data_IF_273286072480
#
_entry.id   IF_273286072480
#
_cell.length_a   1.000
_cell.length_b   1.000
_cell.length_c   1.000
_cell.angle_alpha   90.00
_cell.angle_beta   90.00
_cell.angle_gamma   90.00
#
_symmetry.space_group_name_H-M   'P 1'
#
loop_
_entity.id
_entity.type
_entity.pdbx_description
1 polymer ?
#
# COMPACT_ATOMS: atom_id res chain seq x y z
N UNK A 1 -27.10 -9.43 -22.10
CA UNK A 1 -26.44 -9.70 -20.81
C UNK A 1 -26.98 -8.14 -20.06
N UNK A 2 -27.57 -8.56 -18.99
CA UNK A 2 -27.94 -7.60 -17.72
C UNK A 2 -26.70 -7.17 -17.17
N UNK A 3 -27.15 -5.53 -16.36
CA UNK A 3 -25.52 -5.00 -15.23
C UNK A 3 -25.19 -6.15 -14.40
N UNK A 4 -26.00 -7.20 -13.94
CA UNK A 4 -25.96 -7.97 -12.88
C UNK A 4 -25.37 -9.18 -13.18
N UNK A 5 -25.27 -9.92 -14.55
CA UNK A 5 -24.88 -10.84 -15.21
C UNK A 5 -22.97 -10.35 -15.53
N UNK A 6 -22.41 -8.84 -15.48
CA UNK A 6 -21.93 -8.43 -16.40
C UNK A 6 -21.04 -7.96 -14.62
N UNK A 7 -21.58 -7.87 -13.36
CA UNK A 7 -21.07 -7.65 -12.27
C UNK A 7 -20.41 -9.19 -11.77
N UNK A 8 -21.30 -10.44 -11.51
CA UNK A 8 -20.69 -11.70 -11.52
C UNK A 8 -19.52 -12.21 -12.35
N UNK A 9 -18.89 -11.40 -13.19
CA UNK A 9 -17.66 -12.24 -13.77
C UNK A 9 -17.07 -11.33 -14.16
N UNK A 10 -15.70 -11.37 -12.76
CA UNK A 10 -14.24 -10.87 -13.34
C UNK A 10 -14.54 -9.35 -12.21
N UNK A 11 -15.33 -9.52 -10.88
CA UNK A 11 -15.02 -8.21 -9.87
C UNK A 11 -13.31 -8.19 -9.78
N UNK A 12 -12.81 -6.96 -9.90
CA UNK A 12 -11.27 -6.77 -9.89
C UNK A 12 -10.95 -7.28 -7.93
N UNK A 13 -9.83 -8.02 -8.14
CA UNK A 13 -9.52 -8.18 -6.15
C UNK A 13 -8.65 -7.39 -6.17
N UNK A 14 -8.20 -6.26 -6.51
CA UNK A 14 -7.57 -4.72 -6.51
C UNK A 14 -8.49 -3.29 -6.71
N UNK A 15 -8.55 -2.20 -6.15
CA UNK A 15 -8.76 -1.04 -7.23
C UNK A 15 -8.00 -0.55 -7.80
N UNK A 16 -8.50 0.54 -9.05
CA UNK A 16 -8.01 0.89 -10.02
C UNK A 16 -8.09 0.70 -11.29
N UNK A 17 -8.99 -0.23 -11.30
CA UNK A 17 -9.60 -1.10 -12.68
C UNK A 17 -10.79 -0.39 -13.08
N UNK A 18 -10.03 0.82 -13.61
CA UNK A 18 -11.11 1.90 -15.24
C UNK A 18 -11.40 1.31 -15.72
N UNK A 19 -11.24 0.07 -16.67
CA UNK A 19 -11.42 -0.41 -17.84
C UNK A 19 -13.14 -1.31 -17.08
N UNK A 20 -13.09 -2.30 -16.26
CA UNK A 20 -14.35 -2.63 -15.36
C UNK A 20 -14.97 -1.99 -15.21
N UNK A 21 -15.18 -0.51 -14.28
CA UNK A 21 -15.58 0.63 -13.67
C UNK A 21 -16.44 1.27 -14.93
N UNK A 22 -15.64 1.39 -16.30
CA UNK A 22 -16.49 1.75 -17.77
C UNK A 22 -17.10 0.96 -18.14
N UNK A 23 -16.92 -0.34 -17.62
CA UNK A 23 -17.94 -1.06 -18.75
C UNK A 23 -19.09 -1.28 -17.89
N UNK A 24 -19.37 -0.81 -16.64
CA UNK A 24 -20.43 -0.99 -16.00
C UNK A 24 -21.42 -0.02 -15.69
N UNK A 25 -20.32 1.58 -15.79
CA UNK A 25 -21.06 3.00 -15.77
C UNK A 25 -21.41 2.98 -17.13
N UNK A 26 -21.41 2.55 -18.40
CA UNK A 26 -21.19 2.86 -19.74
C UNK A 26 -21.44 4.03 -20.27
N UNK A 27 -19.78 4.39 -19.81
CA UNK A 27 -19.03 5.52 -20.33
C UNK A 27 -17.70 4.70 -20.47
N UNK A 28 -16.87 6.49 -21.21
CA UNK A 28 -15.00 6.06 -21.10
C UNK A 28 -14.37 5.84 -19.89
N UNK A 29 -13.10 5.18 -19.68
CA UNK A 29 -12.44 5.01 -18.27
C UNK A 29 -11.76 6.73 -17.75
N UNK A 30 -11.79 7.93 -18.80
CA UNK A 30 -11.47 8.87 -18.35
C UNK A 30 -12.28 9.63 -17.15
N UNK A 31 -13.60 9.41 -17.50
CA UNK A 31 -14.92 10.04 -16.65
C UNK A 31 -14.92 9.31 -15.36
N UNK A 32 -14.40 8.11 -14.84
CA UNK A 32 -14.57 7.42 -13.90
C UNK A 32 -13.63 8.53 -12.94
N UNK A 33 -14.47 9.26 -11.37
CA UNK A 33 -13.47 9.74 -10.60
C UNK A 33 -13.40 8.21 -9.56
N UNK A 34 -12.01 7.77 -9.38
CA UNK A 34 -11.13 6.78 -9.10
C UNK A 34 -10.96 7.28 -7.39
N UNK A 35 -11.75 6.69 -6.27
CA UNK A 35 -11.10 6.64 -5.14
C UNK A 35 -11.00 4.99 -4.36
N UNK A 36 -10.66 4.06 -5.60
CA UNK A 36 -10.53 2.98 -4.80
C UNK A 36 -9.25 2.46 -4.99
N UNK A 37 -7.79 3.29 -5.88
CA UNK A 37 -7.01 3.25 -5.64
C UNK A 37 -5.87 4.47 -5.06
N UNK A 38 -5.44 4.23 -3.75
CA UNK A 38 -4.62 5.34 -3.12
C UNK A 38 -3.52 5.98 -3.54
N UNK A 39 -3.47 6.30 -4.77
CA UNK A 39 -2.90 7.22 -5.33
C UNK A 39 -3.12 8.84 -5.20
N UNK A 40 -1.30 9.43 -5.05
CA UNK A 40 -1.27 10.85 -4.56
C UNK A 40 -2.23 11.80 -5.72
N UNK A 41 -3.44 12.28 -5.71
CA UNK A 41 -3.86 13.16 -6.65
C UNK A 41 -3.11 14.58 -7.05
N UNK A 42 -1.89 14.89 -6.03
CA UNK A 42 -1.50 15.94 -6.98
C UNK A 42 -0.11 15.96 -7.95
N UNK A 43 -0.10 14.17 -8.61
CA UNK A 43 0.78 13.94 -9.26
C UNK A 43 0.55 13.52 -10.47
N UNK A 44 1.80 12.93 -11.06
CA UNK A 44 3.12 12.82 -11.09
C UNK A 44 3.62 13.96 -10.76
N UNK A 45 5.06 13.85 -9.93
CA UNK A 45 5.45 15.32 -10.18
C UNK A 45 6.22 15.87 -11.32
N UNK A 46 6.53 17.06 -11.54
CA UNK A 46 7.43 17.16 -12.87
C UNK A 46 8.72 17.00 -12.78
N UNK A 47 9.67 16.77 -11.73
CA UNK A 47 10.67 16.18 -11.79
C UNK A 47 10.45 14.78 -12.36
N UNK A 48 9.75 13.82 -12.13
CA UNK A 48 9.45 12.31 -13.12
C UNK A 48 9.19 12.91 -14.28
N UNK A 49 7.87 13.52 -14.55
CA UNK A 49 8.00 14.07 -15.87
C UNK A 49 9.29 14.04 -16.62
N UNK A 50 10.22 15.46 -16.28
CA UNK A 50 11.21 15.72 -17.47
C UNK A 50 12.48 14.76 -17.15
N UNK A 51 12.56 13.51 -16.04
CA UNK A 51 13.21 12.58 -16.36
C UNK A 51 12.54 11.36 -17.33
N UNK A 52 10.92 11.13 -16.98
CA UNK A 52 10.74 10.49 -18.19
C UNK A 52 10.69 10.86 -19.76
N UNK A 53 10.64 11.87 -20.15
CA UNK A 53 10.89 12.19 -21.24
C UNK A 53 12.24 12.62 -21.62
N UNK A 54 13.60 12.76 -20.95
CA UNK A 54 15.16 13.24 -21.30
C UNK A 54 15.47 11.65 -21.22
N UNK A 55 14.72 10.76 -20.52
CA UNK A 55 15.03 9.09 -20.56
C UNK A 55 14.52 8.09 -21.71
N UNK A 56 13.66 8.59 -22.97
CA UNK A 56 13.23 8.08 -23.71
C UNK A 56 14.40 7.05 -24.89
N UNK A 57 15.58 8.27 -25.19
CA UNK A 57 16.25 7.74 -25.67
C UNK A 57 17.15 6.31 -24.96
N UNK A 58 17.11 6.27 -23.56
CA UNK A 58 18.03 4.73 -23.12
C UNK A 58 16.66 3.86 -23.11
N UNK A 59 15.49 3.74 -23.95
CA UNK A 59 14.85 2.71 -23.79
C UNK A 59 15.73 1.88 -25.26
N UNK A 60 16.41 1.93 -25.87
CA UNK A 60 17.17 1.31 -26.94
C UNK A 60 18.27 0.23 -26.16
N UNK A 61 18.38 0.51 -25.24
CA UNK A 61 19.62 -0.15 -23.87
C UNK A 61 19.11 -0.38 -22.62
N UNK A 62 19.60 -2.18 -22.41
CA UNK A 62 19.78 -2.23 -21.15
C UNK A 62 20.13 -1.64 -19.71
N UNK A 63 19.28 -1.46 -18.87
CA UNK A 63 19.70 -0.70 -17.27
C UNK A 63 20.40 -0.76 -17.20
N UNK A 64 21.38 -0.07 -16.05
CA UNK A 64 22.52 -0.53 -15.13
C UNK A 64 21.76 -2.07 -14.49
N UNK A 65 22.51 -3.09 -14.21
CA UNK A 65 21.92 -4.25 -13.92
C UNK A 65 21.93 -3.89 -12.10
N UNK A 66 22.91 -3.42 -11.56
CA UNK A 66 22.73 -3.05 -10.12
C UNK A 66 22.05 -1.43 -9.93
N UNK A 67 21.35 -1.05 -10.73
CA UNK A 67 21.29 0.16 -10.23
C UNK A 67 21.35 1.13 -9.22
N UNK A 68 22.82 1.53 -9.84
CA UNK A 68 23.77 1.83 -8.83
C UNK A 68 23.40 3.39 -8.66
N UNK A 69 22.55 4.14 -9.38
CA UNK A 69 22.04 5.49 -9.05
C UNK A 69 21.46 5.53 -8.37
N UNK A 70 19.93 4.97 -8.41
CA UNK A 70 18.58 4.77 -7.76
C UNK A 70 18.72 4.26 -6.47
N UNK A 71 19.90 2.98 -6.56
CA UNK A 71 20.40 2.51 -4.68
C UNK A 71 21.07 3.43 -3.84
N UNK A 72 22.18 4.43 -4.72
CA UNK A 72 22.71 6.22 -4.21
C UNK A 72 21.52 7.31 -3.73
N UNK A 73 20.93 7.22 -4.32
CA UNK A 73 19.62 8.31 -4.05
C UNK A 73 18.78 7.59 -3.23
N UNK A 74 18.07 6.35 -3.20
CA UNK A 74 17.26 6.16 -1.89
C UNK A 74 18.26 5.65 -0.94
N UNK A 75 19.54 5.12 -0.76
CA UNK A 75 20.68 5.30 -0.01
C UNK A 75 20.95 6.53 1.20
N UNK A 76 20.47 7.75 0.17
CA UNK A 76 21.00 9.29 0.98
C UNK A 76 19.70 9.37 1.49
N UNK A 77 18.66 8.61 1.02
CA UNK A 77 17.23 9.69 1.60
C UNK A 77 17.15 8.73 2.96
N UNK A 78 17.33 7.66 3.11
CA UNK A 78 17.50 6.83 4.41
C UNK A 78 18.70 6.88 5.38
N UNK A 79 19.56 7.45 4.69
CA UNK A 79 21.50 7.58 5.68
C UNK A 79 21.46 6.20 5.53
N UNK A 80 21.29 5.40 4.39
CA UNK A 80 22.16 4.01 4.30
C UNK A 80 23.12 4.00 2.75
N UNK A 81 23.90 2.72 3.71
CA UNK A 81 24.71 2.65 2.37
C UNK A 81 23.81 2.12 0.98
N UNK A 82 24.18 2.33 -0.14
CA UNK A 82 23.12 1.36 -1.26
C UNK A 82 23.13 0.32 -1.27
N UNK A 83 24.24 -0.91 -0.43
CA UNK A 83 24.42 -1.94 -0.30
C UNK A 83 23.16 -2.42 0.39
N UNK A 84 22.51 -1.84 1.60
CA UNK A 84 20.97 -2.11 2.20
C UNK A 84 19.57 -1.99 1.13
N UNK A 85 19.91 -1.27 -0.11
CA UNK A 85 18.60 -1.12 -0.58
C UNK A 85 18.94 -1.88 -2.24
N UNK A 86 17.32 -2.89 -2.26
CA UNK A 86 17.20 -3.34 -3.65
C UNK A 86 15.82 -3.12 -4.19
N UNK A 87 16.27 -2.34 -5.38
CA UNK A 87 15.03 -1.78 -6.23
C UNK A 87 13.98 -3.00 -6.48
N UNK A 88 12.96 -2.89 -7.01
CA UNK A 88 11.95 -4.11 -7.79
C UNK A 88 11.48 -3.19 -8.22
N UNK A 89 10.59 -4.20 -9.59
CA UNK A 89 9.66 -3.89 -10.32
C UNK A 89 8.38 -3.80 -9.57
N UNK A 90 7.98 -2.90 -8.56
CA UNK A 90 7.15 -2.32 -8.01
C UNK A 90 7.24 -3.44 -6.43
N UNK A 91 6.85 -2.86 -5.14
CA UNK A 91 6.93 -3.34 -3.64
C UNK A 91 6.62 -4.78 -4.13
N UNK A 92 5.68 -5.18 -4.82
CA UNK A 92 4.73 -6.79 -5.19
C UNK A 92 5.85 -7.31 -5.99
N UNK A 93 7.12 -7.14 -6.35
CA UNK A 93 8.63 -8.37 -6.84
C UNK A 93 9.20 -8.09 -5.40
N UNK A 94 9.31 -7.06 -4.76
CA UNK A 94 10.25 -7.46 -3.70
C UNK A 94 9.92 -8.19 -2.57
N UNK A 95 7.85 -8.21 -1.87
CA UNK A 95 7.15 -8.72 -1.52
C UNK A 95 7.24 -10.17 -1.63
N UNK A 96 7.23 -11.01 -2.97
CA UNK A 96 7.56 -12.00 -3.67
C UNK A 96 9.03 -13.13 -2.65
N UNK A 97 10.11 -12.32 -3.01
CA UNK A 97 11.35 -12.38 -2.11
C UNK A 97 11.47 -12.38 -1.34
N UNK A 98 10.40 -11.78 -0.64
CA UNK A 98 10.15 -11.53 1.13
C UNK A 98 9.45 -12.91 1.70
N UNK A 99 8.39 -13.32 0.62
CA UNK A 99 7.69 -14.23 1.07
C UNK A 99 8.32 -15.72 0.43
N UNK A 100 9.27 -15.60 -0.01
CA UNK A 100 10.38 -16.79 -0.02
C UNK A 100 10.83 -17.20 0.66
N UNK A 101 11.26 -16.01 1.90
CA UNK A 101 12.29 -16.39 2.93
C UNK A 101 11.56 -16.78 4.32
N UNK A 102 10.20 -16.76 3.76
CA UNK A 102 9.49 -17.28 4.80
C UNK A 102 9.51 -18.91 5.03
N UNK A 103 9.75 -19.34 3.89
CA UNK A 103 10.02 -21.19 3.88
C UNK A 103 10.78 -21.38 4.89
N UNK A 104 11.83 -20.40 5.48
CA UNK A 104 12.22 -20.84 6.60
C UNK A 104 11.40 -21.15 8.17
N UNK A 105 10.54 -20.86 7.86
CA UNK A 105 9.99 -20.33 9.61
C UNK A 105 8.60 -21.74 9.41
N UNK A 106 8.35 -22.07 10.15
CA UNK A 106 7.31 -23.04 10.34
C UNK A 106 5.89 -22.49 9.92
N UNK A 107 6.00 -21.43 9.97
CA UNK A 107 4.23 -20.22 9.33
C UNK A 107 4.65 -19.02 10.01
N UNK A 108 3.41 -18.53 9.67
CA UNK A 108 3.52 -16.71 9.21
C UNK A 108 2.43 -16.10 10.06
N UNK A 109 2.43 -15.16 10.88
CA UNK A 109 1.55 -14.55 11.61
C UNK A 109 1.45 -13.38 10.65
N UNK A 110 0.20 -13.24 10.13
CA UNK A 110 -0.61 -12.27 9.66
C UNK A 110 -1.79 -11.29 10.04
N UNK A 111 -1.60 -10.16 10.54
CA UNK A 111 -2.75 -9.47 11.08
C UNK A 111 -3.61 -9.46 10.24
N UNK A 112 -4.81 -9.59 10.54
CA UNK A 112 -5.75 -9.93 9.53
C UNK A 112 -7.40 -8.18 9.96
N UNK A 113 -7.79 -7.58 9.06
CA UNK A 113 -7.57 -8.18 7.75
C UNK A 113 -6.25 -7.76 6.78
N UNK A 114 -5.99 -8.39 5.73
CA UNK A 114 -4.59 -8.06 5.48
C UNK A 114 -4.59 -7.79 3.68
N UNK A 115 -3.89 -7.35 2.72
CA UNK A 115 -3.77 -6.90 1.58
C UNK A 115 -3.41 -8.39 0.88
N UNK A 116 -4.31 -8.15 -0.04
CA UNK A 116 -4.76 -9.53 -0.55
C UNK A 116 -2.97 -10.48 -1.21
N UNK A 117 -2.24 -9.58 -1.70
CA UNK A 117 -0.68 -9.85 -2.04
C UNK A 117 0.08 -10.64 -1.55
N UNK A 118 -0.20 -10.39 0.15
CA UNK A 118 0.18 -10.73 1.15
C UNK A 118 0.23 -12.64 0.86
N UNK A 119 -0.65 -13.22 0.70
CA UNK A 119 -1.50 -14.23 0.98
C UNK A 119 -0.88 -15.04 -0.46
N UNK A 120 -0.94 -14.25 -1.37
CA UNK A 120 -0.85 -14.45 -3.00
C UNK A 120 0.88 -14.65 -2.68
N UNK A 121 1.86 -13.84 -2.20
CA UNK A 121 3.50 -14.04 -2.12
C UNK A 121 3.44 -15.20 -1.06
N UNK A 122 2.71 -15.36 0.05
CA UNK A 122 3.34 -16.65 0.54
C UNK A 122 2.80 -18.23 0.39
N UNK A 123 1.52 -18.02 -0.15
CA UNK A 123 0.66 -19.41 -0.49
C UNK A 123 1.72 -19.82 -1.85
N UNK A 124 2.29 -18.60 -2.40
CA UNK A 124 3.03 -19.13 -3.70
C UNK A 124 4.28 -20.03 -3.50
N UNK A 125 4.86 -20.39 -1.88
CA UNK A 125 5.72 -20.61 -1.85
C UNK A 125 5.39 -22.04 -0.65
N UNK A 126 4.34 -22.13 -0.41
CA UNK A 126 3.67 -23.27 0.14
C UNK A 126 3.66 -22.90 1.98
N UNK A 127 4.17 -21.33 2.23
CA UNK A 127 4.40 -20.96 3.54
C UNK A 127 2.88 -21.18 4.34
N UNK A 128 3.15 -21.42 5.25
CA UNK A 128 1.58 -21.93 6.28
C UNK A 128 1.32 -20.29 6.55
N UNK A 129 0.07 -20.08 6.63
CA UNK A 129 -0.51 -18.69 7.27
C UNK A 129 -1.18 -18.58 8.64
N UNK A 130 -1.33 -17.96 9.37
CA UNK A 130 -1.69 -18.02 10.57
C UNK A 130 -2.39 -16.59 10.96
N UNK A 131 -3.59 -16.39 10.00
CA UNK A 131 -4.63 -14.85 10.23
C UNK A 131 -4.49 -14.80 11.71
N UNK A 132 -3.57 -13.25 12.34
CA UNK A 132 -4.55 -13.01 13.56
C UNK A 132 -5.38 -11.66 13.19
N UNK A 133 -7.07 -11.97 13.85
CA UNK A 133 -7.34 -10.97 13.46
C UNK A 133 -7.42 -9.31 14.19
N UNK A 134 -7.59 -8.94 13.88
CA UNK A 134 -7.58 -7.39 14.54
C UNK A 134 -8.59 -6.69 15.09
N UNK A 135 -8.54 -5.62 16.71
CA UNK A 135 -9.53 -5.32 16.77
C UNK A 135 -10.23 -4.17 16.25
N UNK A 136 -11.15 -4.49 15.38
CA UNK A 136 -11.59 -3.36 14.72
C UNK A 136 -12.29 -2.53 15.50
N UNK A 137 -12.83 -2.69 16.79
CA UNK A 137 -13.25 -1.93 17.44
C UNK A 137 -12.69 -0.78 17.76
N UNK A 138 -11.29 -1.27 18.62
CA UNK A 138 -10.38 -0.73 19.05
C UNK A 138 -9.89 0.37 17.81
N UNK A 139 -9.67 0.14 16.84
CA UNK A 139 -8.80 1.09 15.90
C UNK A 139 -10.02 2.33 15.43
N UNK A 140 -11.35 1.95 15.09
CA UNK A 140 -12.61 2.83 14.79
C UNK A 140 -12.60 4.01 16.03
N UNK A 141 -12.00 3.02 17.27
CA UNK A 141 -12.18 4.17 18.63
C UNK A 141 -10.33 5.35 18.62
N UNK A 142 -9.70 4.76 17.48
CA UNK A 142 -8.52 5.74 17.69
C UNK A 142 -7.71 4.97 19.13
N UNK A 143 -7.74 3.61 18.97
CA UNK A 143 -7.07 2.60 19.63
C UNK A 143 -6.29 2.03 19.23
N UNK A 144 -5.06 1.66 19.84
CA UNK A 144 -3.72 0.83 18.96
C UNK A 144 -4.18 -0.85 19.06
N UNK A 145 -4.56 -2.14 18.65
CA UNK A 145 -4.81 -2.76 18.95
C UNK A 145 -3.66 -3.46 18.48
N UNK A 146 -3.68 -4.94 19.91
CA UNK A 146 -2.45 -6.06 19.50
C UNK A 146 -2.27 -6.32 18.45
N UNK A 147 -1.13 -6.97 17.27
CA UNK A 147 -0.60 -7.74 16.51
C UNK A 147 -1.04 -9.26 16.16
N UNK A 148 -0.85 -9.21 17.13
CA UNK A 148 -0.65 -10.95 17.13
C UNK A 148 -0.57 -11.01 19.02
N UNK A 149 -1.16 -12.03 19.42
CA UNK A 149 -1.28 -12.49 21.14
C UNK A 149 -0.20 -13.71 20.96
N UNK A 150 0.91 -13.57 21.17
CA UNK A 150 2.51 -14.69 20.92
C UNK A 150 1.98 -15.94 21.83
N UNK A 151 0.82 -16.08 22.65
CA UNK A 151 0.47 -17.11 23.60
C UNK A 151 -0.28 -18.04 22.69
N UNK A 152 -1.33 -17.10 21.50
CA UNK A 152 -2.19 -18.44 20.82
C UNK A 152 -1.50 -18.66 19.88
N UNK A 153 -0.48 -18.50 19.21
CA UNK A 153 0.23 -18.70 18.28
C UNK A 153 0.89 -20.54 18.50
N UNK A 154 0.19 -21.60 17.72
CA UNK A 154 0.68 -22.83 17.71
C UNK A 154 2.06 -23.62 17.51
N UNK A 155 3.34 -22.34 17.21
CA UNK A 155 4.44 -22.43 17.35
C UNK A 155 5.07 -21.42 18.03
N UNK A 156 6.49 -21.68 18.51
CA UNK A 156 7.08 -20.72 18.73
C UNK A 156 7.97 -19.35 18.31
N UNK A 157 7.40 -17.93 18.61
CA UNK A 157 7.54 -16.97 18.01
C UNK A 157 9.15 -17.23 17.19
N UNK A 158 10.03 -17.43 17.94
CA UNK A 158 11.56 -17.56 17.16
C UNK A 158 10.97 -18.66 15.74
N UNK A 159 10.54 -19.31 15.54
CA UNK A 159 10.26 -20.05 14.74
C UNK A 159 9.31 -19.81 13.60
N UNK A 160 8.16 -18.84 14.08
CA UNK A 160 7.46 -18.08 13.28
C UNK A 160 7.99 -16.58 12.34
N UNK A 161 7.49 -16.77 11.58
CA UNK A 161 7.33 -15.37 10.53
C UNK A 161 6.92 -14.21 10.56
N UNK A 162 6.86 -13.34 10.76
CA UNK A 162 5.25 -11.97 10.71
C UNK A 162 5.93 -10.70 9.72
N UNK A 163 4.07 -11.01 9.15
CA UNK A 163 4.17 -9.76 7.74
C UNK A 163 3.31 -8.90 8.31
N UNK A 164 3.54 -7.60 8.54
CA UNK A 164 3.28 -6.87 8.80
C UNK A 164 2.91 -5.22 7.75
N UNK A 165 1.87 -4.97 7.64
CA UNK A 165 1.77 -3.22 7.16
C UNK A 165 1.58 -2.32 7.73
N UNK A 166 2.51 -1.29 7.88
CA UNK A 166 2.19 0.23 8.76
C UNK A 166 3.07 0.86 7.77
N UNK A 167 1.69 2.39 7.41
CA UNK A 167 0.90 2.48 8.33
C UNK A 167 -0.30 1.02 7.38
N UNK A 168 -1.15 0.78 8.16
CA UNK A 168 -1.74 -0.57 7.91
C UNK A 168 -2.90 -0.60 6.75
N UNK A 169 -3.47 -0.75 5.82
CA UNK A 169 -3.90 -1.68 4.81
C UNK A 169 -4.93 -2.95 4.80
N UNK A 170 -6.24 -2.51 5.44
CA UNK A 170 -6.97 -1.33 4.79
C UNK A 170 -7.50 -0.48 5.95
N UNK A 171 -7.12 -1.04 7.22
CA UNK A 171 -7.58 0.22 8.33
C UNK A 171 -7.23 1.82 8.30
N UNK A 172 -5.71 2.06 7.91
CA UNK A 172 -5.12 3.04 8.22
C UNK A 172 -4.45 2.99 9.13
N UNK A 173 -4.39 2.44 9.64
CA UNK A 173 -4.00 2.58 11.60
C UNK A 173 -2.39 2.12 11.70
N UNK A 174 -1.33 3.06 12.28
CA UNK A 174 -0.64 3.57 12.27
C UNK A 174 0.24 2.82 13.94
N UNK A 175 0.89 1.63 13.72
CA UNK A 175 1.77 1.16 14.93
C UNK A 175 3.07 2.03 15.11
N UNK A 176 3.48 2.63 16.30
CA UNK A 176 4.39 3.27 16.99
C UNK A 176 5.53 1.97 16.52
N UNK A 177 7.01 2.79 16.39
CA UNK A 177 7.87 1.93 16.33
C UNK A 177 8.33 1.04 17.24
N UNK A 178 7.97 1.65 18.66
CA UNK A 178 8.34 0.89 20.30
C UNK A 178 7.33 0.00 20.35
N UNK A 179 6.23 -0.06 19.13
CA UNK A 179 4.89 -1.05 19.40
C UNK A 179 5.58 -2.32 18.48
N UNK A 180 6.23 -1.83 17.35
CA UNK A 180 6.31 -3.07 16.77
C UNK A 180 7.84 -4.12 17.25
N UNK A 181 8.42 -3.14 17.64
CA UNK A 181 10.45 -3.94 18.25
C UNK A 181 10.29 -5.28 19.31
N UNK A 182 9.32 -5.44 20.00
CA UNK A 182 9.17 -6.56 20.58
C UNK A 182 9.10 -7.97 19.90
N UNK A 183 7.81 -7.36 18.62
CA UNK A 183 7.69 -8.20 17.77
C UNK A 183 8.55 -8.68 17.09
N UNK A 184 9.46 -8.12 16.19
CA UNK A 184 11.07 -7.78 15.32
C UNK A 184 12.09 -8.73 16.06
N UNK A 185 12.07 -8.43 17.33
CA UNK A 185 12.99 -9.30 18.49
C UNK A 185 12.40 -10.51 18.69
N UNK A 186 11.64 -10.97 18.89
CA UNK A 186 10.84 -12.73 19.03
C UNK A 186 10.38 -12.93 17.98
N UNK A 187 10.09 -12.54 16.59
CA UNK A 187 10.21 -13.72 15.36
C UNK A 187 11.18 -13.53 14.78
N UNK A 188 11.18 -14.78 14.23
CA UNK A 188 12.47 -15.77 13.51
C UNK A 188 13.16 -14.54 12.29
N UNK A 189 11.37 -13.97 11.42
CA UNK A 189 11.87 -13.07 10.53
C UNK A 189 10.77 -12.18 10.67
N UNK A 190 11.31 -11.25 9.86
CA UNK A 190 10.24 -9.79 9.92
C UNK A 190 9.98 -9.04 8.54
N UNK A 191 9.00 -8.94 7.80
CA UNK A 191 8.41 -8.18 7.33
C UNK A 191 7.47 -6.78 7.44
N UNK A 192 8.06 -5.27 7.19
CA UNK A 192 7.12 -4.76 7.23
C UNK A 192 7.20 -3.82 5.96
N UNK A 193 6.01 -3.98 5.52
CA UNK A 193 5.24 -3.49 4.51
C UNK A 193 5.08 -1.45 4.71
N UNK A 194 5.70 -0.88 4.41
CA UNK A 194 6.01 0.83 5.02
C UNK A 194 5.65 1.63 3.62
N UNK A 195 4.50 1.04 2.43
CA UNK A 195 4.42 1.41 1.37
C UNK A 195 3.63 2.68 1.47
N UNK A 196 3.19 3.07 2.54
CA UNK A 196 1.99 3.87 3.17
C UNK A 196 2.67 5.57 3.84
N UNK A 197 3.91 4.93 4.49
CA UNK A 197 5.19 5.73 5.17
C UNK A 197 5.39 7.10 4.92
N UNK A 198 5.92 7.59 3.19
CA UNK A 198 5.78 8.74 2.85
C UNK A 198 4.70 9.56 3.26
N UNK A 199 3.82 9.15 3.15
CA UNK A 199 2.34 10.09 3.70
C UNK A 199 2.20 10.91 4.94
N UNK A 200 3.44 10.80 5.58
CA UNK A 200 3.73 11.33 6.88
C UNK A 200 5.04 12.15 6.95
N UNK A 201 4.96 13.29 7.73
CA UNK A 201 6.16 14.23 7.98
C UNK A 201 7.31 13.13 8.57
N UNK A 202 8.28 13.73 8.42
CA UNK A 202 9.47 12.56 9.05
C UNK A 202 9.37 12.30 10.09
N UNK A 203 9.65 13.65 10.88
CA UNK A 203 9.01 13.53 12.58
C UNK A 203 7.81 12.97 13.12
N UNK A 204 7.00 12.52 12.43
CA UNK A 204 6.04 11.56 12.40
C UNK A 204 5.61 10.09 12.26
N UNK A 205 7.00 9.71 11.26
CA UNK A 205 7.23 8.74 10.61
C UNK A 205 7.02 7.41 11.84
N UNK A 206 6.89 6.56 11.72
CA UNK A 206 7.14 4.67 12.78
C UNK A 206 7.93 3.80 11.95
N UNK A 207 8.63 4.25 11.08
CA UNK A 207 9.46 3.53 10.59
C UNK A 207 10.40 2.76 11.36
N UNK A 208 10.68 1.18 11.07
CA UNK A 208 11.90 0.52 11.32
C UNK A 208 13.10 0.86 10.87
N UNK A 209 13.23 1.84 9.97
CA UNK A 209 14.57 2.06 8.84
C UNK A 209 15.63 2.46 9.78
N UNK A 210 15.41 2.82 11.34
CA UNK A 210 16.98 3.21 12.08
C UNK A 210 17.36 2.26 12.57
N UNK A 211 16.12 1.07 12.58
CA UNK A 211 16.80 -0.28 13.32
C UNK A 211 17.26 -1.13 12.66
N UNK A 212 17.38 -1.14 11.13
CA UNK A 212 17.40 -1.65 10.24
C UNK A 212 19.14 -2.60 10.81
N UNK A 213 20.04 -2.02 11.05
CA UNK A 213 20.98 -2.47 10.80
C UNK A 213 21.27 -3.52 12.70
N UNK A 214 20.50 -2.82 13.70
CA UNK A 214 20.62 -3.72 14.53
C UNK A 214 19.78 -5.29 14.67
N UNK A 215 18.67 -5.44 13.57
CA UNK A 215 17.81 -6.66 13.54
C UNK A 215 18.04 -7.56 11.86
N UNK A 216 18.75 -8.00 12.11
CA UNK A 216 19.13 -9.18 10.41
C UNK A 216 18.29 -9.75 10.08
N UNK A 217 17.23 -9.64 10.66
CA UNK A 217 15.83 -10.91 10.64
C UNK A 217 14.82 -9.81 9.96
N UNK A 218 15.19 -8.19 9.95
CA UNK A 218 13.99 -7.29 9.30
C UNK A 218 13.99 -7.05 7.64
N UNK A 219 12.94 -6.68 7.58
CA UNK A 219 13.08 -6.35 5.86
C UNK A 219 11.56 -5.54 6.00
N UNK A 220 12.53 -4.44 5.15
CA UNK A 220 11.27 -2.87 5.34
C UNK A 220 10.87 -2.98 3.48
N UNK A 221 9.62 -2.98 3.43
CA UNK A 221 9.00 -2.63 1.91
C UNK A 221 8.62 -1.61 1.83
N UNK A 222 8.93 -1.11 0.86
CA UNK A 222 8.67 0.81 0.16
C UNK A 222 8.35 1.08 -1.43
N UNK A 223 7.54 1.69 -1.62
CA UNK A 223 6.71 1.79 -2.97
C UNK A 223 7.06 3.37 -2.60
N UNK A 224 7.27 3.47 -4.16
CA UNK A 224 7.08 4.92 -4.81
C UNK A 224 6.06 5.30 -5.75
N UNK A 225 4.84 3.69 -5.95
CA UNK A 225 3.71 4.16 -6.75
C UNK A 225 2.62 4.98 -6.02
N UNK A 226 2.99 4.98 -5.07
CA UNK A 226 1.46 5.55 -4.33
C UNK A 226 1.78 7.36 -3.91
N UNK A 227 2.66 7.68 -3.46
CA UNK A 227 3.35 8.96 -3.01
C UNK A 227 3.33 9.87 -4.23
N UNK A 228 4.47 9.14 -4.82
CA UNK A 228 4.72 10.10 -6.26
C UNK A 228 4.04 9.99 -7.74
N UNK A 229 2.69 8.86 -7.60
CA UNK A 229 1.72 8.96 -8.12
C UNK A 229 2.25 8.15 -9.66
N UNK A 230 2.67 7.15 -9.47
CA UNK A 230 3.88 6.22 -10.53
C UNK A 230 3.53 5.25 -10.86
N UNK A 231 2.04 5.05 -10.54
CA UNK A 231 2.01 3.53 -10.21
C UNK A 231 2.00 2.40 -11.87
N UNK A 232 1.89 3.49 -12.75
CA UNK A 232 2.27 2.64 -14.17
C UNK A 232 3.81 2.07 -14.34
N UNK A 233 4.81 2.71 -13.41
CA UNK A 233 5.82 2.58 -14.18
C UNK A 233 6.53 1.55 -13.12
N UNK A 234 5.94 0.89 -12.42
CA UNK A 234 6.18 -0.03 -11.41
C UNK A 234 7.38 -0.01 -10.85
N UNK A 235 7.74 1.13 -9.59
CA UNK A 235 8.30 0.92 -9.11
C UNK A 235 8.62 1.21 -7.51
N UNK A 236 9.23 0.10 -6.68
CA UNK A 236 9.32 -0.24 -5.07
C UNK A 236 10.88 -0.41 -4.61
N UNK A 237 10.98 -0.59 -3.76
CA UNK A 237 12.42 -1.01 -3.41
C UNK A 237 12.46 -1.73 -1.74
N UNK A 238 13.38 -2.99 -1.49
CA UNK A 238 13.25 -3.33 -0.04
C UNK A 238 15.00 -2.63 0.73
N UNK A 239 14.41 -2.20 2.07
CA UNK A 239 15.80 -2.33 2.85
C UNK A 239 15.80 -3.35 3.56
N UNK A 240 17.23 -3.90 3.50
CA UNK A 240 17.51 -5.14 4.53
C UNK A 240 18.91 -5.40 4.76
N UNK A 241 19.16 -6.17 5.69
CA UNK A 241 20.56 -6.60 5.57
C UNK A 241 21.57 -6.90 3.97
N UNK A 242 22.86 -6.10 3.78
CA UNK A 242 23.36 -6.53 2.71
C UNK A 242 23.45 -7.78 2.07
N UNK A 243 23.67 -9.17 3.34
CA UNK A 243 23.45 -10.50 2.60
C UNK A 243 22.40 -10.51 2.04
N UNK A 244 21.02 -10.39 2.77
CA UNK A 244 20.07 -10.62 2.21
C UNK A 244 19.68 -10.14 0.40
N UNK A 245 20.33 -8.86 0.64
CA UNK A 245 20.10 -8.12 -0.85
C UNK A 245 20.90 -8.81 -2.00
N UNK A 246 22.35 -9.55 -1.53
CA UNK A 246 23.18 -9.82 -2.25
C UNK A 246 22.18 -11.26 -2.76
N UNK A 247 21.61 -12.06 -2.25
CA UNK A 247 20.98 -13.45 -2.35
C UNK A 247 20.12 -13.49 -3.23
N UNK A 248 18.57 -12.27 -2.88
CA UNK A 248 17.83 -12.02 -3.45
C UNK A 248 18.10 -11.44 -5.18
N UNK A 249 19.63 -10.53 -5.04
CA UNK A 249 20.23 -10.25 -6.65
C UNK A 249 20.60 -11.14 -7.37
N UNK A 250 21.41 -12.58 -6.71
CA UNK A 250 21.46 -13.90 -6.98
C UNK A 250 20.03 -14.78 -7.48
N UNK A 251 18.81 -14.55 -6.83
CA UNK A 251 17.39 -15.12 -7.46
C UNK A 251 16.39 -14.13 -8.62
N UNK A 252 17.42 -13.08 -9.06
CA UNK A 252 16.05 -12.76 -9.81
C UNK A 252 16.73 -11.96 -10.84
N UNK A 253 15.85 -11.96 -11.96
CA UNK A 253 16.57 -11.05 -13.35
C UNK A 253 17.10 -9.95 -12.88
N UNK A 254 18.43 -9.48 -13.70
CA UNK A 254 19.10 -8.34 -13.49
C UNK A 254 18.33 -6.94 -13.74
N UNK A 255 17.74 -7.15 -14.54
CA UNK A 255 17.00 -5.99 -15.42
C UNK A 255 15.21 -5.89 -15.52
N UNK A 256 15.37 -6.59 -13.41
CA UNK A 256 13.45 -6.36 -12.92
C UNK A 256 12.83 -4.76 -13.52
N UNK A 257 13.86 -3.91 -12.89
CA UNK A 257 13.26 -2.81 -13.32
C UNK A 257 13.79 -2.05 -14.33
N UNK A 258 12.42 -1.69 -14.71
CA UNK A 258 12.75 -0.70 -16.56
C UNK A 258 13.13 0.86 -16.68
N UNK A 259 14.19 1.05 -17.96
CA UNK A 259 15.29 2.30 -17.62
C UNK A 259 14.21 3.34 -17.02
N UNK A 260 12.85 3.88 -17.82
CA UNK A 260 12.28 5.25 -16.91
C UNK A 260 12.09 4.69 -15.63
N UNK A 261 11.56 4.13 -14.89
CA UNK A 261 11.04 3.71 -13.71
C UNK A 261 12.58 4.33 -12.91
N UNK A 262 13.60 3.65 -13.37
CA UNK A 262 14.98 3.95 -12.58
C UNK A 262 15.41 5.39 -12.55
N UNK A 263 15.35 5.83 -13.83
CA UNK A 263 15.40 7.46 -13.95
C UNK A 263 14.39 7.98 -13.08
N UNK A 264 13.42 7.85 -13.27
CA UNK A 264 11.95 8.48 -12.88
C UNK A 264 12.31 8.58 -11.12
N UNK A 265 12.57 7.05 -10.48
CA UNK A 265 12.89 6.73 -9.52
C UNK A 265 13.78 7.82 -8.71
N UNK A 266 15.10 8.11 -9.38
CA UNK A 266 16.48 8.62 -8.76
C UNK A 266 15.61 10.41 -8.79
N UNK A 267 14.85 10.75 -9.59
CA UNK A 267 14.20 12.30 -9.75
C UNK A 267 13.81 12.38 -8.37
N UNK A 268 12.26 11.62 -8.26
CA UNK A 268 11.11 11.98 -7.32
C UNK A 268 11.78 11.83 -5.63
N UNK A 269 12.80 10.97 -5.15
CA UNK A 269 13.50 10.91 -4.56
C UNK A 269 13.69 11.92 -3.39
N UNK A 270 14.30 12.73 -4.81
CA UNK A 270 15.18 14.05 -3.89
C UNK A 270 14.15 15.31 -4.26
N UNK A 271 12.72 15.37 -4.67
CA UNK A 271 11.69 16.58 -4.92
C UNK A 271 11.17 16.78 -3.74
N UNK A 272 11.74 17.38 -2.72
CA UNK A 272 11.53 18.23 -1.74
C UNK A 272 10.65 19.22 -1.91
N UNK A 273 9.93 19.86 -2.86
CA UNK A 273 8.98 20.89 -3.07
C UNK A 273 7.86 19.94 -2.90
N UNK A 274 7.62 18.79 -4.11
CA UNK A 274 6.47 17.66 -4.30
C UNK A 274 6.34 16.85 -2.67
N UNK A 275 6.95 16.96 -2.43
CA UNK A 275 6.71 16.00 -0.80
C UNK A 275 6.19 17.00 0.29
N UNK A 276 6.74 17.95 0.47
CA UNK A 276 6.33 19.17 1.17
C UNK A 276 4.39 19.30 0.55
N UNK A 277 4.43 19.87 -0.82
CA UNK A 277 3.27 20.15 -0.89
C UNK A 277 2.49 18.57 -0.75
N UNK A 278 2.48 17.63 -0.71
CA UNK A 278 1.95 16.48 -0.49
C UNK A 278 1.60 16.31 1.12
N UNK A 279 2.10 16.34 1.52
CA UNK A 279 2.58 16.56 3.62
C UNK A 279 1.52 17.70 3.90
N UNK A 280 1.34 18.92 3.30
CA UNK A 280 0.79 19.92 3.78
C UNK A 280 -1.07 19.60 3.30
N UNK A 281 -1.54 19.09 2.05
CA UNK A 281 -2.83 19.12 1.29
C UNK A 281 -3.14 17.52 2.05
N UNK A 282 -2.33 16.72 2.34
CA UNK A 282 -3.06 15.56 2.92
C UNK A 282 -3.67 15.24 4.13
N UNK A 283 -3.43 16.19 5.04
CA UNK A 283 -3.84 16.30 6.44
C UNK A 283 -4.89 16.74 6.94
N UNK A 284 -5.09 18.02 6.23
CA UNK A 284 -6.53 18.57 6.07
C UNK A 284 -7.77 18.53 5.60
N UNK A 285 -7.33 17.95 3.75
CA UNK A 285 -7.86 17.11 3.33
C UNK A 285 -8.66 15.80 4.00
N UNK A 286 -8.14 14.85 4.10
CA UNK A 286 -8.60 13.53 5.24
C UNK A 286 -9.18 14.08 6.54
N UNK A 287 -8.96 15.11 7.08
CA UNK A 287 -9.74 15.46 8.21
C UNK A 287 -11.13 16.11 7.75
N UNK A 288 -11.28 16.42 6.81
CA UNK A 288 -12.27 17.06 6.09
C UNK A 288 -13.56 16.42 5.52
N UNK A 289 -12.80 15.52 5.18
CA UNK A 289 -13.12 13.97 4.28
C UNK A 289 -13.83 13.19 5.82
N UNK A 290 -13.14 12.91 6.60
CA UNK A 290 -13.72 12.32 7.65
C UNK A 290 -14.45 12.53 8.58
N UNK A 291 -14.89 13.82 8.42
CA UNK A 291 -15.89 14.67 8.97
C UNK A 291 -17.37 14.50 8.32
N UNK A 292 -17.12 14.81 6.59
CA UNK A 292 -17.87 14.80 6.09
C UNK A 292 -18.81 13.46 5.71
N UNK A 293 -18.23 12.49 6.14
CA UNK A 293 -18.31 11.20 5.93
C UNK A 293 -19.31 10.75 7.10
N UNK A 294 -18.38 11.17 8.00
CA UNK A 294 -19.25 10.75 10.01
C UNK A 294 -20.84 11.53 9.88
N UNK A 295 -20.87 12.80 8.90
CA UNK A 295 -21.73 13.50 8.74
C UNK A 295 -23.24 12.79 8.22
N UNK A 296 -23.02 11.77 7.09
CA UNK A 296 -23.88 10.74 6.71
C UNK A 296 -24.54 9.78 7.29
N UNK A 297 -25.34 9.46 7.56
CA UNK A 297 -26.57 8.51 8.27
C UNK A 297 -25.58 7.10 7.60
N UNK A 298 -25.55 6.45 9.15
CA UNK A 298 -25.24 4.53 8.41
C UNK A 298 -23.94 4.53 7.46
N UNK A 299 -23.36 5.77 7.74
CA UNK A 299 -21.55 5.62 7.55
C UNK A 299 -21.36 5.89 8.85
N UNK A 300 -19.54 4.98 9.49
CA UNK A 300 -18.73 5.44 10.22
C UNK A 300 -16.98 5.35 9.77
N UNK A 301 -16.71 6.06 9.59
CA UNK A 301 -15.43 6.33 8.81
C UNK A 301 -14.19 5.98 10.17
N UNK A 302 -13.44 5.10 9.83
CA UNK A 302 -12.18 4.95 10.80
C UNK A 302 -11.11 5.97 10.47
N UNK A 303 -10.09 6.26 11.69
CA UNK A 303 -9.09 7.09 11.69
C UNK A 303 -7.86 6.53 11.25
N UNK A 304 -7.12 7.13 10.34
CA UNK A 304 -6.27 6.51 9.66
C UNK A 304 -5.08 7.65 9.24
N UNK A 305 -4.09 7.18 9.66
CA UNK A 305 -2.79 7.64 8.88
C UNK A 305 -2.22 7.84 7.23
N UNK A 306 -2.80 7.14 6.88
CA UNK A 306 -2.52 7.13 5.29
C UNK A 306 -3.20 8.28 4.29
N UNK A 307 -2.97 7.94 2.57
CA UNK A 307 -4.15 8.82 2.15
C UNK A 307 -5.23 8.52 1.45
N UNK A 308 -6.22 6.98 2.34
CA UNK A 308 -6.90 6.86 2.72
C UNK A 308 -7.95 6.44 3.91
N UNK A 309 -9.26 6.36 3.74
CA UNK A 309 -9.99 6.04 5.02
C UNK A 309 -10.90 4.46 4.86
N UNK A 310 -10.94 4.30 5.51
CA UNK A 310 -11.88 2.70 5.68
C UNK A 310 -12.74 3.31 6.50
N UNK A 311 -13.96 2.84 5.90
CA UNK A 311 -15.83 3.18 6.34
C UNK A 311 -16.55 1.84 6.27
N UNK A 312 -16.63 1.96 7.64
CA UNK A 312 -18.20 0.87 7.67
C UNK A 312 -19.42 1.36 7.44
N UNK A 313 -20.21 0.13 6.39
CA UNK A 313 -21.69 0.80 6.18
C UNK A 313 -22.75 0.08 6.81
N UNK A 314 -23.54 1.07 7.15
CA UNK A 314 -24.90 0.05 7.38
C UNK A 314 -25.39 -1.29 6.58
N UNK A 315 -25.74 -0.89 4.82
CA UNK A 315 -25.85 -1.32 3.81
C UNK A 315 -24.69 -2.26 3.03
N UNK A 316 -24.82 -2.66 2.02
CA UNK A 316 -24.15 -3.52 1.48
C UNK A 316 -23.33 -2.59 0.91
N UNK A 317 -21.89 -2.28 0.99
CA UNK A 317 -20.69 -1.69 0.52
C UNK A 317 -20.41 -2.04 -1.52
N UNK A 318 -21.17 -3.39 -1.43
CA UNK A 318 -21.50 -3.63 -3.26
C UNK A 318 -22.02 -3.25 -3.43
N UNK A 319 -23.44 -2.86 -3.37
CA UNK A 319 -24.43 -2.31 -3.43
C UNK A 319 -24.68 -1.08 -3.87
N UNK A 320 -23.70 0.16 -2.82
CA UNK A 320 -23.26 0.99 -2.97
C UNK A 320 -22.41 1.44 -3.66
N UNK A 321 -21.29 0.83 -3.96
CA UNK A 321 -19.93 0.78 -5.22
C UNK A 321 -20.72 1.10 -6.45
N UNK A 322 -21.69 -0.15 -6.82
CA UNK A 322 -22.66 -0.18 -7.44
C UNK A 322 -23.44 1.05 -8.17
N UNK A 323 -24.17 1.67 -7.39
CA UNK A 323 -25.47 2.81 -7.28
C UNK A 323 -24.16 4.20 -7.65
N UNK A 324 -22.91 4.11 -7.24
CA UNK A 324 -22.10 5.10 -7.25
C UNK A 324 -21.29 5.50 -8.35
N UNK A 325 -21.05 3.99 -8.99
CA UNK A 325 -20.64 3.90 -10.59
C UNK A 325 -21.50 4.20 -11.44
N UNK A 326 -22.58 3.75 -11.64
CA UNK A 326 -23.92 3.71 -12.44
C UNK A 326 -24.35 5.56 -12.41
N UNK A 327 -24.58 5.89 -11.29
CA UNK A 327 -25.56 7.28 -10.90
C UNK A 327 -24.34 8.61 -11.25
N UNK A 328 -22.92 8.26 -10.31
CA UNK A 328 -22.14 9.61 -10.12
C UNK A 328 -20.66 9.35 -11.04
N UNK A 329 -20.28 8.19 -11.82
CA UNK A 329 -19.27 7.82 -12.54
C UNK A 329 -17.93 7.92 -11.47
N UNK A 330 -18.36 7.29 -9.99
CA UNK A 330 -17.51 7.19 -8.48
C UNK A 330 -16.76 6.07 -8.15
N UNK A 331 -15.59 5.56 -8.41
CA UNK A 331 -15.35 4.24 -8.31
C UNK A 331 -14.56 4.13 -7.09
N UNK A 332 -15.41 3.79 -5.87
CA UNK A 332 -14.69 2.85 -4.36
C UNK A 332 -13.95 1.73 -4.76
N UNK A 333 -13.28 1.58 -3.47
CA UNK A 333 -12.88 -0.03 -2.96
C UNK A 333 -14.08 -0.72 -2.34
N UNK A 334 -14.83 -1.70 -2.89
CA UNK A 334 -15.35 -2.29 -2.03
C UNK A 334 -14.14 -2.97 -0.95
N UNK A 335 -14.68 -3.99 0.10
CA UNK A 335 -13.47 -4.56 1.02
C UNK A 335 -14.09 -5.59 0.96
N UNK A 336 -14.53 -6.55 -0.03
CA UNK A 336 -14.39 -7.80 -0.76
C UNK A 336 -13.56 -9.05 -0.76
N UNK A 337 -12.74 -8.18 -1.01
CA UNK A 337 -11.82 -9.26 -1.64
C UNK A 337 -10.68 -8.92 0.61
N UNK A 338 -11.38 -8.84 1.08
CA UNK A 338 -10.76 -8.72 2.56
C UNK A 338 -11.56 -9.49 3.32
N UNK A 339 -11.83 -11.00 3.37
CA UNK A 339 -13.12 -11.49 4.01
C UNK A 339 -13.48 -11.15 5.31
N UNK A 340 -12.33 -10.94 5.88
CA UNK A 340 -12.92 -10.56 7.36
C UNK A 340 -13.46 -9.59 7.91
N UNK A 341 -13.80 -8.45 6.51
CA UNK A 341 -14.76 -6.70 6.39
C UNK A 341 -15.82 -7.36 5.48
N UNK A 342 -16.35 -8.41 4.92
CA UNK A 342 -17.71 -9.10 3.83
C UNK A 342 -17.84 -7.83 3.61
N UNK A 343 -19.38 -7.89 3.27
CA UNK A 343 -19.52 -6.77 2.39
C UNK A 343 -20.65 -5.16 3.12
N UNK A 344 -19.70 -4.88 4.44
CA UNK A 344 -20.00 -3.73 5.10
C UNK A 344 -18.92 -2.77 5.34
N UNK A 345 -18.34 -3.03 4.21
CA UNK A 345 -16.47 -1.73 4.59
C UNK A 345 -16.36 -1.46 3.21
N UNK A 346 -16.13 -0.45 2.75
CA UNK A 346 -15.52 0.13 1.87
C UNK A 346 -14.12 1.06 2.10
N UNK A 347 -12.96 1.27 1.22
CA UNK A 347 -11.77 1.91 1.26
C UNK A 347 -11.98 2.91 -0.07
N UNK A 348 -11.56 4.03 0.89
CA UNK A 348 -11.77 5.70 -0.21
C UNK A 348 -10.50 6.32 -0.49
N UNK A 349 -9.80 6.34 -1.39
CA UNK A 349 -8.73 7.52 -1.53
C UNK A 349 -9.05 8.75 -0.87
N UNK A 350 -7.78 9.49 0.07
CA UNK A 350 -8.36 10.79 0.06
C UNK A 350 -7.83 11.56 -1.49
N UNK A 351 -8.68 12.50 -1.26
CA UNK A 351 -8.02 13.03 -3.13
C UNK A 351 -8.54 15.08 -3.34
N UNK A 352 -8.31 15.54 -4.04
CA UNK A 352 -8.96 17.25 -3.76
C UNK A 352 -9.92 17.41 -3.25
N UNK A 353 -10.07 18.47 -2.69
CA UNK A 353 -11.11 18.85 -2.03
C UNK A 353 -12.45 19.03 -2.76
N UNK A 354 -12.67 19.33 -3.74
CA UNK A 354 -13.29 19.09 -4.75
C UNK A 354 -14.02 17.78 -5.42
N UNK A 355 -12.78 17.10 -5.46
CA UNK A 355 -13.43 15.55 -6.09
C UNK A 355 -14.04 15.15 -4.53
N UNK A 356 -13.09 15.20 -3.20
CA UNK A 356 -13.77 14.69 -2.50
C UNK A 356 -15.20 15.37 -1.76
N UNK A 357 -15.52 16.12 -2.42
CA UNK A 357 -17.35 16.84 -1.89
C UNK A 357 -17.77 16.02 -2.89
N UNK A 358 -17.74 15.79 -4.73
CA UNK A 358 -18.23 14.92 -5.38
C UNK A 358 -18.56 13.45 -4.51
N UNK A 359 -17.89 12.87 -4.12
CA UNK A 359 -17.98 11.82 -3.24
C UNK A 359 -18.79 11.98 -2.29
N UNK A 360 -18.48 12.90 -1.36
CA UNK A 360 -20.14 12.87 -0.01
C UNK A 360 -21.42 13.19 -0.32
N UNK A 361 -21.09 14.11 -1.78
CA UNK A 361 -22.55 14.17 -2.01
C UNK A 361 -23.35 13.02 -2.98
N UNK A 362 -22.25 11.78 -3.86
CA UNK A 362 -22.58 11.06 -4.19
C UNK A 362 -22.80 9.86 -3.40
N UNK A 363 -22.37 9.73 -1.90
CA UNK A 363 -22.92 8.92 -1.24
C UNK A 363 -24.07 9.62 -0.40
N UNK A 364 -23.84 10.58 -0.04
CA UNK A 364 -25.89 10.92 0.04
C UNK A 364 -26.40 10.79 -0.62
N UNK A 365 -26.41 10.55 -1.71
CA UNK A 365 -27.73 10.35 -2.64
C UNK A 365 -27.87 8.84 -3.22
N UNK A 366 -26.90 8.15 -2.63
CA UNK A 366 -26.99 6.66 -2.76
C UNK A 366 -27.51 5.94 -1.24
N UNK A 367 -27.83 6.54 -0.05
CA UNK A 367 -28.18 5.94 0.94
C UNK A 367 -29.51 5.04 0.85
#
# INVERSE_FOLDING_TARGET
MTVESRLSTGRPAHGGNLAWAAAIALCHPQDILDFSASINPLGPPASAIAALQSGMATLRDYPDPSYSQLRAALGQAHQLSPDWILPGNGAAEVLTWAGYEFTSCKAVALPTPAFGDYRRSLHTFGVLVLPQPLDLEAIALGQSPSLADLSTLPYAPEDCGLLINNPHNPTGHLWTAEALLPYVQAFKQVVIDEAFMDFLPEDEQQSLVPWIADYPNLVILRSLTKFYSLPGLRLGYAITHPDRVQRWQSWRDPWTVNALADLAGQAVVGDRLFQQQTLQWLPPARQSLMAGLAAIPGLRPYPGAANYLLVQAEASSTALQQRLLTRHRILVRDCISFPELGDRFFRIAVRRPEENQRLLDGLADCQ
#
